data_IF_036255489001
#
_entry.id   IF_036255489001
#
_cell.length_a   1.000
_cell.length_b   1.000
_cell.length_c   1.000
_cell.angle_alpha   90.00
_cell.angle_beta   90.00
_cell.angle_gamma   90.00
#
_symmetry.space_group_name_H-M   'P 1'
#
loop_
_entity.id
_entity.type
_entity.pdbx_description
1 polymer ?
#
# COMPACT_ATOMS: atom_id res chain seq x y z
N UNK A 1 2.12 1.83 -3.56
CA UNK A 1 0.73 2.86 -3.65
C UNK A 1 -0.04 3.87 -2.65
N UNK A 2 -0.05 5.32 -3.26
CA UNK A 2 0.28 6.38 -1.97
C UNK A 2 -1.58 6.54 -2.06
N UNK A 3 -1.72 5.78 -0.24
CA UNK A 3 -3.27 6.09 -0.15
C UNK A 3 -3.12 7.29 1.02
N UNK A 4 -3.76 7.98 0.51
CA UNK A 4 -4.00 9.45 1.49
C UNK A 4 -5.41 9.34 1.78
N UNK A 5 -5.34 9.28 3.48
CA UNK A 5 -6.75 9.35 4.10
C UNK A 5 -6.66 10.98 3.86
N UNK A 6 -8.27 11.02 2.95
CA UNK A 6 -9.08 12.24 3.47
C UNK A 6 -8.71 13.66 2.87
N UNK A 7 -9.37 13.81 1.81
CA UNK A 7 -9.71 15.42 1.24
C UNK A 7 -10.62 15.71 0.90
N UNK A 8 -11.73 15.88 1.42
CA UNK A 8 -13.43 16.27 0.56
C UNK A 8 -12.85 17.55 -0.04
N UNK A 9 -12.98 17.10 -1.23
CA UNK A 9 -12.91 18.07 -2.77
C UNK A 9 -12.76 17.70 -3.57
N UNK A 10 -13.93 17.00 -4.81
CA UNK A 10 -13.87 16.90 -6.02
C UNK A 10 -13.29 16.77 -7.11
N UNK A 11 -12.18 15.45 -7.17
CA UNK A 11 -12.66 14.66 -8.23
C UNK A 11 -13.24 13.03 -7.86
N UNK A 12 -13.91 12.44 -8.70
CA UNK A 12 -14.08 11.47 -8.52
C UNK A 12 -13.12 10.22 -7.86
N UNK A 13 -12.44 10.61 -6.45
CA UNK A 13 -12.21 10.32 -5.42
C UNK A 13 -12.31 8.62 -5.23
N UNK A 14 -12.21 7.99 -5.87
CA UNK A 14 -12.90 6.26 -5.12
C UNK A 14 -12.44 6.29 -3.85
N UNK A 15 -12.66 5.97 -2.79
CA UNK A 15 -11.89 5.78 -1.44
C UNK A 15 -10.88 4.20 -1.46
N UNK A 16 -9.56 4.14 -0.83
CA UNK A 16 -9.22 3.14 -0.95
C UNK A 16 -9.96 1.53 -0.56
N UNK A 17 -10.74 1.98 0.11
CA UNK A 17 -11.90 0.20 -0.06
C UNK A 17 -13.06 0.47 -1.47
N UNK A 18 -13.21 1.35 -2.21
CA UNK A 18 -13.80 1.55 -3.57
C UNK A 18 -12.42 0.88 -4.31
N UNK A 19 -11.26 0.64 -4.29
CA UNK A 19 -10.69 0.05 -5.04
C UNK A 19 -10.02 -1.70 -3.98
N UNK A 20 -10.62 -1.50 -2.65
CA UNK A 20 -10.58 -2.65 -2.32
C UNK A 20 -10.97 -3.93 -2.57
N UNK A 21 -12.45 -3.44 -2.40
CA UNK A 21 -13.27 -4.36 -2.49
C UNK A 21 -13.53 -5.37 -4.02
N UNK A 22 -13.44 -4.49 -4.79
CA UNK A 22 -13.32 -5.57 -6.02
C UNK A 22 -11.96 -6.68 -6.02
N UNK A 23 -10.70 -5.92 -5.64
CA UNK A 23 -9.52 -6.91 -5.31
C UNK A 23 -9.99 -8.05 -4.75
N UNK A 24 -10.42 -7.74 -3.48
CA UNK A 24 -10.61 -8.74 -2.20
C UNK A 24 -12.03 -9.63 -2.77
N UNK A 25 -13.12 -8.93 -4.22
CA UNK A 25 -14.26 -9.87 -4.00
C UNK A 25 -14.09 -11.14 -5.28
N UNK A 26 -12.64 -10.57 -6.48
CA UNK A 26 -12.49 -11.79 -7.11
C UNK A 26 -11.48 -13.36 -6.68
N UNK A 27 -12.23 -13.69 -6.67
CA UNK A 27 -11.47 -15.53 -6.05
C UNK A 27 -9.95 -15.67 -7.09
N UNK A 28 -9.02 -16.39 -6.48
CA UNK A 28 -8.07 -17.10 -7.24
C UNK A 28 -6.83 -15.62 -6.95
N UNK A 29 -5.97 -16.26 -7.74
CA UNK A 29 -4.25 -15.51 -7.93
C UNK A 29 -4.74 -14.37 -8.94
N UNK A 30 -4.86 -13.36 -8.83
CA UNK A 30 -4.90 -12.09 -9.50
C UNK A 30 -3.75 -11.49 -10.60
N UNK A 31 -2.46 -11.73 -9.98
CA UNK A 31 -1.63 -10.84 -10.58
C UNK A 31 -0.55 -12.56 -11.32
N UNK A 32 -0.13 -12.19 -12.18
CA UNK A 32 0.64 -13.27 -13.06
C UNK A 32 1.80 -13.02 -12.05
N UNK A 33 2.70 -14.08 -12.66
CA UNK A 33 4.70 -14.06 -12.63
C UNK A 33 4.76 -13.09 -12.39
N UNK A 34 5.91 -12.72 -11.40
CA UNK A 34 6.89 -11.46 -11.70
C UNK A 34 6.19 -9.79 -11.46
N UNK A 35 4.97 -9.79 -10.66
CA UNK A 35 4.46 -8.83 -10.22
C UNK A 35 5.17 -8.47 -8.72
N UNK A 36 5.41 -7.44 -8.53
CA UNK A 36 6.23 -7.04 -7.25
C UNK A 36 5.67 -5.83 -6.91
N UNK A 37 5.55 -5.58 -5.60
CA UNK A 37 4.97 -4.38 -4.86
C UNK A 37 5.62 -4.21 -3.72
N UNK A 38 5.58 -2.97 -3.10
CA UNK A 38 6.09 -2.52 -1.82
C UNK A 38 4.59 -1.23 -1.30
N UNK A 39 4.39 -1.28 -0.11
CA UNK A 39 3.35 -0.51 0.71
C UNK A 39 3.95 0.68 1.45
N UNK A 40 3.72 1.45 1.52
CA UNK A 40 3.54 3.08 2.41
C UNK A 40 2.07 2.78 3.12
N UNK A 41 1.81 2.38 4.39
CA UNK A 41 0.62 2.96 4.62
C UNK A 41 0.52 4.42 5.54
N UNK A 42 0.25 5.25 5.27
CA UNK A 42 -0.23 6.57 6.02
C UNK A 42 -1.24 6.40 7.44
N UNK A 43 -1.28 6.83 8.04
CA UNK A 43 -2.33 7.10 8.86
C UNK A 43 -2.06 7.79 10.09
N UNK A 44 -2.97 8.27 10.50
CA UNK A 44 -2.78 8.83 12.16
C UNK A 44 -3.07 8.02 13.27
N UNK A 45 -2.01 8.03 14.35
CA UNK A 45 -2.21 7.07 15.58
C UNK A 45 -3.23 7.94 16.42
N UNK A 46 -3.88 8.98 16.05
CA UNK A 46 -4.88 9.47 17.18
C UNK A 46 -6.10 8.84 16.60
N UNK A 47 -6.45 8.18 15.81
CA UNK A 47 -7.54 7.39 15.33
C UNK A 47 -7.27 5.82 15.55
N UNK A 48 -8.42 5.20 15.76
CA UNK A 48 -8.68 3.97 16.16
C UNK A 48 -7.97 2.67 15.58
N UNK A 49 -8.48 3.16 14.18
CA UNK A 49 -7.60 2.20 13.47
C UNK A 49 -6.17 2.28 12.17
N UNK A 50 -5.42 2.91 12.96
CA UNK A 50 -3.95 2.94 12.37
C UNK A 50 -3.57 2.44 11.44
N UNK A 51 -3.40 3.18 10.46
CA UNK A 51 -2.81 2.12 8.90
C UNK A 51 -3.49 0.80 8.21
N UNK A 52 -4.83 0.86 8.91
CA UNK A 52 -5.70 -0.24 8.90
C UNK A 52 -6.08 -0.38 7.39
N UNK A 53 -6.01 0.12 6.52
CA UNK A 53 -6.22 0.15 4.89
C UNK A 53 -5.25 -0.58 4.46
N UNK A 54 -3.71 -0.23 4.83
CA UNK A 54 -2.60 -0.07 4.14
C UNK A 54 -2.29 -1.49 4.10
N UNK A 55 -2.45 -1.86 5.41
CA UNK A 55 -2.43 -3.13 6.29
C UNK A 55 -2.99 -4.45 5.21
N UNK A 56 -4.71 -4.11 5.16
CA UNK A 56 -5.29 -4.79 4.21
C UNK A 56 -4.58 -4.83 2.82
N UNK A 57 -4.59 -3.76 1.90
CA UNK A 57 -3.72 -3.63 0.97
C UNK A 57 -2.55 -4.56 0.95
N UNK A 58 -1.63 -4.20 1.84
CA UNK A 58 -0.29 -5.03 1.69
C UNK A 58 -0.50 -6.80 1.99
N UNK A 59 -1.50 -7.12 2.68
CA UNK A 59 -2.09 -8.48 2.46
C UNK A 59 -2.67 -8.96 1.46
N UNK A 60 -3.51 -8.57 0.82
CA UNK A 60 -4.57 -8.65 -0.34
C UNK A 60 -3.55 -8.52 -1.40
N UNK A 61 -2.35 -7.85 -1.78
CA UNK A 61 -1.52 -8.07 -3.02
C UNK A 61 -0.89 -9.19 -2.68
N UNK A 62 0.00 -9.26 -1.44
CA UNK A 62 0.48 -10.70 -1.64
C UNK A 62 -0.13 -12.08 -1.72
N UNK A 63 -1.47 -12.56 -0.94
CA UNK A 63 -2.34 -13.25 -1.27
C UNK A 63 -2.65 -12.86 -2.57
N UNK A 64 -2.96 -12.41 -3.17
CA UNK A 64 -3.51 -12.67 -5.29
C UNK A 64 -2.32 -12.96 -5.79
N UNK A 65 -1.06 -13.11 -5.30
CA UNK A 65 0.24 -13.53 -6.11
C UNK A 65 1.36 -12.51 -6.63
N UNK A 66 0.86 -11.52 -5.88
CA UNK A 66 2.11 -10.10 -5.53
C UNK A 66 3.02 -11.00 -4.95
N UNK A 67 4.48 -10.30 -4.75
CA UNK A 67 6.04 -10.63 -4.09
C UNK A 67 5.92 -8.89 -3.64
N UNK A 68 5.93 -9.10 -2.42
CA UNK A 68 6.45 -7.86 -1.38
C UNK A 68 7.53 -7.45 -1.74
N UNK A 69 8.19 -6.49 -1.97
CA UNK A 69 9.70 -6.36 -2.22
C UNK A 69 10.21 -5.97 -0.89
N UNK A 70 9.53 -5.40 -0.40
CA UNK A 70 10.11 -4.91 0.97
C UNK A 70 9.39 -4.60 1.92
N UNK A 71 9.58 -4.85 3.25
CA UNK A 71 8.19 -4.73 4.37
C UNK A 71 7.84 -3.43 4.33
N UNK A 72 6.06 -3.51 4.36
CA UNK A 72 5.50 -2.37 4.69
C UNK A 72 5.53 -1.60 5.57
N UNK A 73 5.71 -0.28 5.58
CA UNK A 73 5.90 0.75 7.37
C UNK A 73 4.81 1.58 7.08
N UNK A 74 4.32 1.44 8.48
CA UNK A 74 2.93 2.16 8.94
C UNK A 74 3.48 3.32 9.46
N UNK A 75 2.78 4.85 9.06
CA UNK A 75 4.04 6.22 9.44
C UNK A 75 2.31 6.72 9.64
N UNK A 76 2.93 7.69 10.72
CA UNK A 76 2.34 8.85 11.73
C UNK A 76 2.39 9.98 10.63
N UNK A 77 2.13 11.31 11.05
CA UNK A 77 1.91 12.53 10.42
C UNK A 77 3.36 12.93 10.61
N UNK A 78 4.20 12.62 11.07
CA UNK A 78 5.75 13.27 10.70
C UNK A 78 6.25 12.00 9.72
N UNK A 79 5.56 11.51 9.06
CA UNK A 79 6.59 10.23 8.05
C UNK A 79 7.35 10.63 7.09
N UNK A 80 8.09 12.20 7.00
CA UNK A 80 8.89 12.64 5.51
C UNK A 80 9.99 11.65 5.57
N UNK A 81 10.88 11.41 6.58
CA UNK A 81 12.22 11.12 6.81
C UNK A 81 12.40 9.28 6.75
N UNK A 82 11.25 8.75 7.63
CA UNK A 82 11.04 7.39 7.72
C UNK A 82 11.07 7.00 5.97
N UNK A 83 9.55 8.07 5.47
CA UNK A 83 9.82 7.62 4.31
C UNK A 83 10.90 7.49 2.74
N UNK A 84 11.64 8.52 3.42
CA UNK A 84 12.36 8.70 2.25
C UNK A 84 13.58 7.94 1.99
N UNK A 85 14.05 7.08 3.46
CA UNK A 85 15.00 6.46 3.33
C UNK A 85 14.43 4.55 2.93
N UNK A 86 13.26 4.84 3.35
CA UNK A 86 12.22 3.35 2.61
C UNK A 86 11.95 3.57 1.26
N UNK A 87 11.90 4.67 0.31
CA UNK A 87 11.74 4.55 -0.86
C UNK A 87 12.91 4.73 -1.15
N UNK A 88 13.96 5.16 -1.21
CA UNK A 88 15.43 4.89 -1.66
C UNK A 88 16.07 3.51 -1.73
N UNK A 89 15.88 2.76 -0.38
CA UNK A 89 15.74 1.34 -0.55
C UNK A 89 14.99 0.56 -1.25
N UNK A 90 14.08 0.81 -1.31
CA UNK A 90 13.21 -0.15 -2.03
C UNK A 90 13.04 0.24 -3.57
N UNK A 91 13.61 1.06 -4.61
CA UNK A 91 13.77 1.26 -5.65
C UNK A 91 15.46 1.00 -5.71
N UNK A 92 16.08 0.59 -4.50
CA UNK A 92 17.21 0.06 -5.18
C UNK A 92 17.08 -1.66 -5.24
N UNK A 93 16.10 -2.28 -4.35
CA UNK A 93 15.87 -3.37 -4.66
C UNK A 93 14.59 -3.81 -6.08
N UNK A 94 13.80 -2.57 -6.12
CA UNK A 94 12.85 -2.70 -7.57
C UNK A 94 13.86 -3.30 -8.29
N UNK A 95 15.39 -2.43 -9.09
CA UNK A 95 16.11 -2.37 -9.93
C UNK A 95 16.84 -3.68 -10.32
N UNK A 96 16.47 -4.56 -9.02
CA UNK A 96 17.41 -5.77 -8.44
C UNK A 96 16.75 -6.77 -9.75
N UNK A 97 15.26 -7.03 -9.80
CA UNK A 97 14.14 -7.83 -10.06
C UNK A 97 13.94 -7.67 -11.32
N UNK A 98 15.24 -7.57 -12.00
CA UNK A 98 15.07 -7.81 -14.01
C UNK A 98 14.76 -8.84 -14.46
#
# INVERSE_FOLDING_TARGET
MYVVPGAKGKTASKSPKDLYDPVKGVGGSFFGKGVNFAVIALGDTAFKFFCKIGKEWDEILQKKGGSRVVERIDCDVDYEDYVQEWILNTLSLMKKIQ
#
